data_IF_676703026865
#
_entry.id   IF_676703026865
#
_cell.length_a   1.000
_cell.length_b   1.000
_cell.length_c   1.000
_cell.angle_alpha   90.00
_cell.angle_beta   90.00
_cell.angle_gamma   90.00
#
_symmetry.space_group_name_H-M   'P 1'
#
loop_
_entity.id
_entity.type
_entity.pdbx_description
1 polymer ?
#
# COMPACT_ATOMS: atom_id res chain seq x y z
N UNK A 1 -15.48 21.44 -6.10
CA UNK A 1 -15.62 20.16 -5.22
C UNK A 1 -15.20 20.07 -4.13
N UNK A 2 -15.77 19.67 -2.67
CA UNK A 2 -14.91 19.30 -1.82
C UNK A 2 -13.93 18.13 -1.76
N UNK A 3 -12.78 18.19 -1.64
CA UNK A 3 -11.60 17.08 -1.49
C UNK A 3 -12.33 15.79 -0.42
N UNK A 4 -12.25 14.79 -0.63
CA UNK A 4 -12.60 13.53 0.31
C UNK A 4 -11.64 13.94 1.86
N UNK A 5 -11.89 13.71 3.17
CA UNK A 5 -11.24 13.81 4.51
C UNK A 5 -10.32 13.16 4.21
N UNK A 6 -10.13 11.71 3.63
CA UNK A 6 -9.53 10.59 4.03
C UNK A 6 -9.54 10.24 2.28
N UNK A 7 -8.07 9.52 2.01
CA UNK A 7 -8.25 8.63 1.21
C UNK A 7 -7.49 7.60 1.50
N UNK A 8 -8.24 6.76 0.98
CA UNK A 8 -7.47 5.16 1.92
C UNK A 8 -6.66 4.37 0.41
N UNK A 9 -5.57 4.06 0.66
CA UNK A 9 -5.02 3.53 -0.90
C UNK A 9 -4.43 1.63 0.05
N UNK A 10 -5.20 0.50 -0.23
CA UNK A 10 -4.69 -0.16 -0.30
C UNK A 10 -3.54 -0.92 -0.68
N UNK A 11 -2.40 -1.26 0.21
CA UNK A 11 -0.81 -1.57 -0.27
C UNK A 11 -0.98 -3.06 0.07
N UNK A 12 -1.41 -3.96 0.54
CA UNK A 12 -1.33 -5.42 0.70
C UNK A 12 -2.70 -5.80 1.21
N UNK A 13 -3.48 -6.68 0.27
CA UNK A 13 -4.39 -7.58 0.19
C UNK A 13 -4.07 -9.00 -0.29
N UNK A 14 -5.01 -9.64 0.20
CA UNK A 14 -5.27 -11.57 -0.65
C UNK A 14 -5.34 -11.44 -2.21
N UNK A 15 -5.44 -10.35 -2.77
CA UNK A 15 -5.99 -10.20 -4.02
C UNK A 15 -5.20 -8.92 -4.80
N UNK A 16 -3.94 -9.22 -5.69
CA UNK A 16 -4.10 -8.07 -6.45
C UNK A 16 -5.14 -7.78 -7.71
N UNK A 17 -5.44 -6.31 -8.52
CA UNK A 17 -6.21 -5.84 -9.60
C UNK A 17 -5.72 -5.21 -10.23
N UNK A 18 -4.29 -5.72 -10.22
CA UNK A 18 -2.81 -5.39 -11.38
C UNK A 18 -2.25 -6.51 -11.46
N UNK A 19 -1.69 -6.77 -12.29
CA UNK A 19 -0.73 -8.04 -12.82
C UNK A 19 1.31 -7.95 -12.21
N UNK A 20 1.30 -6.19 -12.03
CA UNK A 20 2.27 -5.55 -11.49
C UNK A 20 2.52 -5.64 -10.16
N UNK A 21 1.61 -6.12 -9.02
CA UNK A 21 1.20 -6.09 -7.73
C UNK A 21 1.56 -7.38 -7.44
N UNK A 22 2.37 -7.81 -6.31
CA UNK A 22 2.34 -8.81 -5.15
C UNK A 22 1.26 -9.05 -4.45
N UNK A 23 0.54 -9.98 -4.35
CA UNK A 23 -0.58 -10.52 -3.42
C UNK A 23 0.08 -11.52 -2.47
N UNK A 24 -0.01 -11.22 -1.11
CA UNK A 24 -0.15 -12.68 -0.32
C UNK A 24 -1.25 -12.46 1.23
N UNK A 25 -1.47 -13.77 2.09
CA UNK A 25 -2.34 -13.22 2.62
C UNK A 25 -2.04 -12.28 4.19
N UNK A 26 -3.09 -11.64 4.34
CA UNK A 26 -2.95 -10.47 5.61
C UNK A 26 -3.51 -8.82 4.64
N UNK A 27 -3.39 -7.85 5.42
CA UNK A 27 -4.23 -6.62 4.95
C UNK A 27 -3.01 -5.74 5.36
N UNK A 28 -2.68 -4.36 4.83
CA UNK A 28 -2.19 -3.16 4.69
C UNK A 28 -2.62 -1.94 4.45
N UNK A 29 -2.99 -0.68 4.69
CA UNK A 29 -3.33 0.75 3.88
C UNK A 29 -2.47 1.67 4.13
N UNK A 30 -2.45 2.73 3.43
CA UNK A 30 -2.24 3.77 3.68
C UNK A 30 -3.61 4.65 4.28
N UNK A 31 -3.63 5.11 5.25
CA UNK A 31 -4.54 6.50 5.11
C UNK A 31 -3.72 7.97 5.04
N UNK A 32 -4.33 8.95 4.06
CA UNK A 32 -4.03 9.93 4.47
C UNK A 32 -5.21 10.80 4.64
N UNK A 33 -5.30 12.18 4.95
CA UNK A 33 -5.84 13.40 5.24
C UNK A 33 -5.66 14.80 4.42
N UNK A 34 -6.44 15.42 4.10
CA UNK A 34 -5.98 17.08 3.36
C UNK A 34 -5.10 17.60 3.87
N UNK A 35 -5.13 17.39 5.07
CA UNK A 35 -4.20 18.10 6.31
C UNK A 35 -2.49 17.40 5.88
N UNK A 36 -2.22 16.44 4.85
CA UNK A 36 -0.55 15.91 4.85
C UNK A 36 -0.49 14.58 5.72
N UNK A 37 -0.88 14.74 7.10
CA UNK A 37 -1.38 13.23 8.14
C UNK A 37 -1.39 12.01 7.59
N UNK A 38 -0.67 10.81 7.89
CA UNK A 38 -0.24 9.69 7.12
C UNK A 38 0.19 8.82 8.31
N UNK A 39 -1.04 7.84 8.26
CA UNK A 39 -0.73 6.42 8.77
C UNK A 39 -0.84 5.17 8.25
N UNK A 40 0.27 4.27 8.08
CA UNK A 40 0.24 3.11 8.05
C UNK A 40 -0.67 2.41 9.05
N UNK A 41 -1.74 1.53 8.72
CA UNK A 41 -2.48 0.95 9.04
C UNK A 41 -2.08 -0.58 8.79
N UNK A 42 -1.67 -1.47 9.15
CA UNK A 42 -1.58 -2.94 9.47
C UNK A 42 -0.51 -2.85 8.44
N UNK A 43 0.14 -4.27 8.67
CA UNK A 43 1.49 -4.75 7.77
C UNK A 43 1.67 -5.82 7.10
N UNK A 44 0.69 -6.50 6.70
CA UNK A 44 0.08 -7.76 6.32
C UNK A 44 1.01 -9.17 7.27
N UNK A 45 0.77 -9.91 6.39
CA UNK A 45 1.58 -10.87 7.11
C UNK A 45 3.62 -10.76 7.24
N UNK A 46 3.92 -10.28 6.38
CA UNK A 46 5.11 -9.89 5.38
C UNK A 46 5.98 -8.53 4.99
N UNK A 47 6.72 -7.94 6.59
CA UNK A 47 7.16 -6.79 6.14
C UNK A 47 7.97 -6.75 4.80
N UNK A 48 8.91 -7.38 4.68
CA UNK A 48 9.73 -7.46 3.43
C UNK A 48 8.89 -7.35 2.19
N UNK A 49 8.04 -8.30 2.02
CA UNK A 49 6.56 -8.24 0.82
C UNK A 49 5.82 -6.46 1.17
N UNK A 50 5.99 -6.08 1.45
CA UNK A 50 4.70 -4.70 1.85
C UNK A 50 5.96 -4.20 0.81
N UNK A 51 7.45 -3.70 1.31
CA UNK A 51 8.31 -3.13 0.77
C UNK A 51 9.10 -3.48 -0.25
N UNK A 52 8.93 -4.62 -1.10
CA UNK A 52 9.19 -5.07 -2.28
C UNK A 52 9.12 -4.55 -2.85
N UNK A 53 7.40 -3.49 -3.33
CA UNK A 53 7.33 -2.59 -4.57
C UNK A 53 8.32 -1.45 -4.96
N UNK A 54 8.87 -0.85 -4.00
CA UNK A 54 9.79 0.07 -3.99
C UNK A 54 11.77 -0.32 -4.21
N UNK A 55 11.80 -1.84 -4.54
CA UNK A 55 12.75 -2.84 -5.43
C UNK A 55 12.28 -2.32 -6.91
N UNK A 56 12.68 -1.86 -7.75
CA UNK A 56 12.61 -2.07 -9.37
C UNK A 56 14.34 -2.63 -9.10
N UNK A 57 14.68 -3.62 -9.97
CA UNK A 57 16.23 -4.04 -10.02
C UNK A 57 16.69 -2.96 -10.74
N UNK A 58 17.31 -2.11 -10.18
CA UNK A 58 18.52 -0.90 -11.15
C UNK A 58 18.87 -2.14 -12.07
N UNK A 59 18.91 -1.36 -13.51
CA UNK A 59 19.19 -2.91 -14.77
C UNK A 59 20.71 -1.72 -14.71
N UNK A 60 21.02 -3.19 -14.49
CA UNK A 60 22.43 -3.34 -14.75
C UNK A 60 22.70 -4.18 -15.70
#
# INVERSE_FOLDING_TARGET
>A
MQHPLFTVTILYDNRSMRDDLLSSHGFSCLIENHQGRRVLFDTGESGPLLLALNSHPTAG
#
